data_IF_276481803715
#
_entry.id   IF_276481803715
#
_cell.length_a   1.000
_cell.length_b   1.000
_cell.length_c   1.000
_cell.angle_alpha   90.00
_cell.angle_beta   90.00
_cell.angle_gamma   90.00
#
_symmetry.space_group_name_H-M   'P 1'
#
loop_
_entity.id
_entity.type
_entity.pdbx_description
1 polymer ?
#
# COMPACT_ATOMS: atom_id res chain seq x y z
N UNK A 1 -23.09 24.72 -3.99
CA UNK A 1 -22.82 24.77 -2.30
C UNK A 1 -22.24 23.28 -1.99
N UNK A 2 -22.68 22.34 -2.62
CA UNK A 2 -22.09 20.79 -2.17
C UNK A 2 -20.63 20.15 -3.07
N UNK A 3 -20.37 21.06 -4.00
CA UNK A 3 -19.01 21.18 -4.95
C UNK A 3 -18.07 21.75 -4.57
N UNK A 4 -18.65 23.00 -3.64
CA UNK A 4 -17.60 23.84 -3.33
C UNK A 4 -17.10 23.09 -1.52
N UNK A 5 -17.81 22.52 -0.78
CA UNK A 5 -17.81 21.70 0.21
C UNK A 5 -16.82 20.55 -0.16
N UNK A 6 -17.48 20.12 -1.28
CA UNK A 6 -16.48 18.42 -1.27
C UNK A 6 -14.91 19.27 -2.08
N UNK A 7 -15.04 19.96 -2.76
CA UNK A 7 -13.72 20.36 -2.75
C UNK A 7 -12.88 20.77 -1.63
N UNK A 8 -12.86 21.66 -0.30
CA UNK A 8 -12.73 22.06 0.71
C UNK A 8 -12.49 20.96 0.84
N UNK A 9 -13.20 19.69 1.64
CA UNK A 9 -13.08 18.34 2.42
C UNK A 9 -12.17 17.82 1.58
N UNK A 10 -11.90 17.21 0.14
CA UNK A 10 -10.36 16.88 -0.35
C UNK A 10 -9.20 17.56 0.08
N UNK A 11 -9.07 18.86 0.04
CA UNK A 11 -7.90 19.39 0.41
C UNK A 11 -7.57 19.70 1.89
N UNK A 12 -8.62 20.15 2.21
CA UNK A 12 -8.08 19.70 4.20
C UNK A 12 -7.30 18.78 4.74
N UNK A 13 -7.43 17.30 4.27
CA UNK A 13 -5.82 16.45 4.68
C UNK A 13 -4.79 16.80 3.99
N UNK A 14 -4.54 17.66 2.78
CA UNK A 14 -3.73 18.08 2.18
C UNK A 14 -2.84 19.12 2.84
N UNK A 15 -3.55 20.22 3.24
CA UNK A 15 -3.10 21.28 4.40
C UNK A 15 -3.06 20.98 5.86
N UNK A 16 -3.55 20.36 5.83
CA UNK A 16 -3.01 19.46 7.89
C UNK A 16 -1.58 18.94 7.64
N UNK A 17 -1.81 17.71 6.38
CA UNK A 17 -0.06 17.29 6.17
C UNK A 17 1.13 18.40 5.78
N UNK A 18 0.64 19.59 5.04
CA UNK A 18 1.55 20.43 4.85
C UNK A 18 2.01 21.25 6.14
N UNK A 19 0.93 21.57 7.00
CA UNK A 19 1.21 22.52 8.52
C UNK A 19 2.10 21.64 8.96
N UNK A 20 1.80 20.19 9.53
CA UNK A 20 1.86 19.58 10.57
C UNK A 20 3.69 18.90 9.90
N UNK A 21 3.72 18.93 8.54
CA UNK A 21 4.84 18.68 8.44
C UNK A 21 5.92 19.75 8.01
N UNK A 22 5.31 20.79 8.19
CA UNK A 22 6.22 22.07 8.44
C UNK A 22 6.90 22.12 9.77
N UNK A 23 5.61 21.93 10.52
CA UNK A 23 6.26 21.79 12.04
C UNK A 23 7.39 20.79 12.38
N UNK A 24 7.72 19.71 11.25
CA UNK A 24 8.48 18.55 12.16
C UNK A 24 9.85 19.19 11.12
N UNK A 25 10.22 19.45 10.01
CA UNK A 25 11.00 19.93 9.91
C UNK A 25 12.01 21.75 10.37
N UNK A 26 10.45 22.17 11.11
CA UNK A 26 11.01 23.30 11.99
C UNK A 26 11.51 22.86 13.50
N UNK A 27 11.42 21.85 13.88
CA UNK A 27 11.82 20.60 15.13
C UNK A 27 13.42 20.13 14.69
N UNK A 28 13.36 20.24 13.14
CA UNK A 28 15.07 19.46 13.15
C UNK A 28 16.04 19.72 13.20
N UNK A 29 16.26 20.99 14.16
CA UNK A 29 17.56 22.12 14.01
C UNK A 29 17.59 21.32 15.99
N UNK A 30 16.45 20.70 16.95
CA UNK A 30 16.06 20.66 18.19
C UNK A 30 15.89 19.00 18.53
N UNK A 31 15.42 18.14 17.36
CA UNK A 31 15.22 16.85 17.77
C UNK A 31 16.00 16.11 17.07
N UNK A 32 16.32 14.58 17.62
CA UNK A 32 17.11 13.76 17.08
C UNK A 32 16.61 13.05 15.85
N UNK A 33 17.24 12.17 14.96
CA UNK A 33 16.53 11.53 13.61
C UNK A 33 15.55 10.39 13.96
N UNK A 34 15.81 9.97 14.99
CA UNK A 34 14.70 8.98 15.53
C UNK A 34 13.13 9.59 15.60
N UNK A 35 13.44 10.38 16.79
CA UNK A 35 12.09 11.64 16.86
C UNK A 35 11.32 12.07 16.24
N UNK A 36 12.27 12.51 14.65
CA UNK A 36 11.39 13.31 13.31
C UNK A 36 11.11 12.01 12.83
N UNK A 37 11.55 11.20 12.76
CA UNK A 37 10.46 10.06 11.60
C UNK A 37 9.57 9.56 12.95
N UNK A 38 9.42 9.29 14.05
CA UNK A 38 8.65 8.97 14.72
C UNK A 38 7.39 9.96 14.50
N UNK A 39 7.72 11.24 14.95
CA UNK A 39 6.63 12.46 14.72
C UNK A 39 5.97 11.98 12.97
N UNK A 40 6.49 11.98 12.04
CA UNK A 40 6.55 11.67 10.79
C UNK A 40 5.66 10.58 10.28
N UNK A 41 5.72 9.55 10.82
CA UNK A 41 4.75 7.73 11.17
C UNK A 41 4.04 8.31 11.98
N UNK A 42 3.47 9.15 12.67
CA UNK A 42 2.68 9.37 13.31
C UNK A 42 1.37 10.04 12.93
N UNK A 43 2.37 11.54 12.30
CA UNK A 43 1.50 12.14 11.51
C UNK A 43 0.97 11.65 10.22
N UNK A 44 1.76 10.54 9.34
CA UNK A 44 1.18 10.17 8.15
C UNK A 44 -0.26 9.30 8.51
N UNK A 45 -0.13 8.52 9.97
CA UNK A 45 -1.19 7.67 10.15
C UNK A 45 -2.37 8.51 10.49
N UNK A 46 -1.86 10.09 11.01
CA UNK A 46 -3.39 10.86 11.31
C UNK A 46 -3.84 11.17 10.13
N UNK A 47 -2.76 11.58 9.32
CA UNK A 47 -3.11 11.97 7.58
C UNK A 47 -3.79 11.00 7.00
N UNK A 48 -3.38 9.15 7.30
CA UNK A 48 -4.03 8.19 6.39
C UNK A 48 -5.50 8.12 7.15
N UNK A 49 -5.57 8.42 8.05
CA UNK A 49 -7.10 8.12 8.89
C UNK A 49 -7.58 9.30 8.82
N UNK A 50 -7.59 10.60 8.34
CA UNK A 50 -8.44 11.60 8.17
C UNK A 50 -8.84 11.35 6.92
N UNK A 51 -8.01 10.86 5.65
CA UNK A 51 -8.25 11.06 4.72
C UNK A 51 -9.32 9.84 4.05
N UNK A 52 -9.47 8.69 5.11
CA UNK A 52 -10.20 7.38 5.08
C UNK A 52 -11.59 7.83 5.50
N UNK A 53 -11.84 8.84 6.59
CA UNK A 53 -12.81 9.11 6.79
C UNK A 53 -13.45 9.81 6.00
N UNK A 54 -12.62 10.84 5.49
CA UNK A 54 -13.14 11.64 4.57
C UNK A 54 -13.78 11.36 3.22
N UNK A 55 -13.00 9.50 2.55
CA UNK A 55 -13.09 9.06 1.66
C UNK A 55 -14.38 8.63 2.15
N UNK A 56 -15.13 8.18 3.26
CA UNK A 56 -16.15 7.65 3.56
C UNK A 56 -17.51 9.02 3.29
N UNK A 57 -17.02 9.82 3.62
CA UNK A 57 -18.42 11.21 3.41
C UNK A 57 -18.03 11.91 1.94
N UNK A 58 -16.97 11.50 1.18
CA UNK A 58 -17.24 11.68 -0.34
C UNK A 58 -17.92 10.94 -0.59
N UNK A 59 -17.73 9.44 -0.70
CA UNK A 59 -18.12 8.38 -1.46
C UNK A 59 -19.72 8.44 -1.74
N UNK A 60 -20.57 9.59 -1.08
CA UNK A 60 -22.19 9.39 -0.83
C UNK A 60 -22.79 10.30 -1.73
N UNK A 61 -21.86 10.97 -2.12
CA UNK A 61 -22.28 12.58 -2.84
C UNK A 61 -21.78 12.87 -4.28
N UNK A 62 -20.15 12.75 -4.22
CA UNK A 62 -19.58 13.33 -5.54
C UNK A 62 -18.63 12.09 -6.13
N UNK A 63 -18.30 11.43 -6.62
CA UNK A 63 -17.05 10.26 -6.89
C UNK A 63 -17.24 10.71 -8.24
N UNK A 64 -16.19 11.00 -8.80
CA UNK A 64 -14.65 10.00 -8.93
C UNK A 64 -13.76 11.47 -8.79
N UNK A 65 -14.57 12.22 -9.39
CA UNK A 65 -13.57 14.04 -9.42
C UNK A 65 -12.65 14.50 -7.55
N UNK A 66 -13.48 14.06 -6.67
CA UNK A 66 -13.15 14.73 -5.68
C UNK A 66 -12.63 13.52 -5.35
N UNK A 67 -12.10 12.26 -5.32
CA UNK A 67 -11.36 11.01 -5.12
C UNK A 67 -10.02 12.03 -5.76
N UNK A 68 -10.09 11.82 -6.69
CA UNK A 68 -8.74 12.49 -7.61
C UNK A 68 -7.70 13.69 -7.33
N UNK A 69 -8.95 14.43 -6.51
CA UNK A 69 -8.42 15.57 -5.92
C UNK A 69 -8.05 15.47 -4.70
N UNK A 70 -8.65 14.90 -3.77
CA UNK A 70 -8.00 14.23 -2.51
C UNK A 70 -6.33 13.32 -2.42
N UNK A 71 -6.27 12.65 -3.39
CA UNK A 71 -5.30 11.56 -4.21
C UNK A 71 -4.17 12.74 -4.40
N UNK A 72 -4.35 13.63 -5.30
CA UNK A 72 -3.22 14.72 -5.67
C UNK A 72 -2.97 15.46 -5.37
N UNK A 73 -3.79 16.58 -4.36
CA UNK A 73 -3.61 17.60 -3.48
C UNK A 73 -2.40 16.92 -1.89
N UNK A 74 -2.96 15.53 -1.74
CA UNK A 74 -1.87 14.57 -0.24
C UNK A 74 -1.34 14.63 -1.22
N UNK A 75 -0.43 13.77 -2.64
CA UNK A 75 0.57 13.64 -3.64
C UNK A 75 1.38 14.84 -3.01
N UNK A 76 0.65 15.89 -3.76
CA UNK A 76 2.03 17.05 -3.73
C UNK A 76 2.26 17.72 -2.55
N UNK A 77 1.66 17.31 -1.55
CA UNK A 77 1.52 18.33 -0.05
C UNK A 77 2.76 16.97 0.83
N UNK A 78 2.29 16.25 0.41
CA UNK A 78 3.22 14.92 1.11
C UNK A 78 4.95 14.87 0.27
N UNK A 79 4.87 15.13 -0.98
CA UNK A 79 5.86 15.16 -1.50
C UNK A 79 7.29 16.24 -1.30
N UNK A 80 6.83 17.39 -1.14
CA UNK A 80 7.76 18.75 -0.87
C UNK A 80 8.41 18.70 0.55
N UNK A 81 7.57 18.12 1.81
CA UNK A 81 7.59 17.39 3.15
C UNK A 81 9.29 16.60 2.87
N UNK A 82 8.37 14.91 2.37
CA UNK A 82 9.16 13.89 2.33
C UNK A 82 10.62 14.35 1.36
N UNK A 83 10.86 15.30 0.52
CA UNK A 83 11.93 15.91 -0.30
C UNK A 83 12.53 16.51 0.52
N UNK A 84 12.29 17.49 1.63
CA UNK A 84 13.14 17.76 2.81
C UNK A 84 13.66 16.77 3.83
N UNK A 85 12.38 16.26 4.60
CA UNK A 85 12.62 15.45 5.48
C UNK A 85 13.50 14.38 5.15
N UNK A 86 13.13 13.43 4.55
CA UNK A 86 14.13 12.27 3.78
C UNK A 86 15.41 12.29 2.60
N UNK A 87 15.84 13.73 2.27
CA UNK A 87 16.58 14.51 1.45
C UNK A 87 16.57 13.28 0.10
N UNK A 88 15.11 12.96 -0.18
CA UNK A 88 14.98 12.55 -1.48
C UNK A 88 15.32 13.32 -2.85
N UNK A 89 15.76 12.48 -3.52
CA UNK A 89 16.79 13.02 -4.82
C UNK A 89 15.46 12.69 -6.38
N UNK A 90 14.59 11.92 -6.02
CA UNK A 90 13.42 11.68 -7.09
C UNK A 90 12.51 12.85 -7.72
N UNK A 91 12.13 12.90 -8.84
CA UNK A 91 11.66 14.25 -9.24
C UNK A 91 10.13 13.77 -9.17
N UNK A 92 9.47 15.13 -8.81
CA UNK A 92 7.99 15.01 -8.18
C UNK A 92 7.01 13.96 -9.42
N UNK A 93 7.91 13.79 -10.56
CA UNK A 93 6.50 12.79 -11.53
C UNK A 93 7.18 11.34 -11.54
N UNK A 94 8.24 11.17 -10.75
CA UNK A 94 9.12 9.75 -10.56
C UNK A 94 8.08 9.73 -9.42
N UNK A 95 7.90 10.07 -7.96
CA UNK A 95 7.45 10.28 -7.02
C UNK A 95 5.81 9.92 -7.25
N UNK A 96 5.34 10.74 -7.81
CA UNK A 96 3.62 10.76 -8.38
C UNK A 96 3.99 9.10 -8.53
N UNK A 97 4.36 9.05 -10.08
CA UNK A 97 4.32 7.35 -10.19
C UNK A 97 4.35 6.17 -9.21
N UNK A 98 5.12 6.28 -8.51
CA UNK A 98 5.52 5.55 -8.13
C UNK A 98 4.33 5.42 -6.45
N UNK A 99 4.24 6.27 -5.95
CA UNK A 99 3.01 6.47 -4.91
C UNK A 99 1.79 6.11 -5.25
N UNK A 100 1.19 6.27 -6.81
CA UNK A 100 0.06 6.35 -7.17
C UNK A 100 0.04 4.74 -7.74
N UNK A 101 1.13 4.07 -8.14
CA UNK A 101 1.06 2.61 -8.10
C UNK A 101 1.07 2.37 -7.22
N UNK A 102 1.56 2.49 -5.53
CA UNK A 102 1.89 1.87 -4.40
C UNK A 102 0.44 1.88 -3.75
N UNK A 103 -0.28 2.82 -3.79
CA UNK A 103 -1.78 2.96 -2.99
C UNK A 103 -2.04 2.35 -4.46
N UNK A 104 -2.62 2.64 -5.43
CA UNK A 104 -3.30 1.37 -6.51
C UNK A 104 -3.19 0.11 -6.02
N UNK A 105 -2.09 -0.60 -5.23
CA UNK A 105 -1.64 -2.06 -5.48
C UNK A 105 -2.03 -2.01 -4.14
N UNK A 106 -1.86 -1.88 -2.93
CA UNK A 106 -2.23 -1.42 -1.61
C UNK A 106 -3.41 -0.94 -1.21
N UNK A 107 -4.12 -0.10 -1.85
CA UNK A 107 -5.63 0.41 -1.44
C UNK A 107 -6.56 0.21 -2.24
N UNK A 108 -6.15 -0.46 -3.53
CA UNK A 108 -7.18 -1.16 -4.55
C UNK A 108 -8.30 -2.16 -4.50
N UNK A 109 -7.72 -2.53 -2.83
CA UNK A 109 -8.83 -3.49 -2.61
C UNK A 109 -9.82 -2.50 -1.93
N UNK A 110 -9.74 -1.26 -1.20
CA UNK A 110 -10.58 -0.50 -0.05
C UNK A 110 -11.36 0.11 -1.50
N UNK A 111 -10.51 0.83 -2.25
CA UNK A 111 -11.22 1.15 -3.49
C UNK A 111 -12.30 0.34 -4.39
N UNK A 112 -12.07 -0.46 -4.28
CA UNK A 112 -13.06 -1.35 -5.47
C UNK A 112 -14.46 -1.84 -4.40
N UNK A 113 -14.04 -1.78 -2.91
CA UNK A 113 -15.55 -2.16 -1.52
C UNK A 113 -15.72 -0.64 -2.00
N UNK A 114 -15.33 0.29 -1.74
CA UNK A 114 -15.92 1.92 -1.68
C UNK A 114 -16.85 2.52 -2.72
N UNK A 115 -16.45 1.74 -4.14
CA UNK A 115 -17.18 1.66 -5.21
C UNK A 115 -18.48 0.92 -5.73
N UNK A 116 -18.48 -0.48 -4.66
CA UNK A 116 -19.32 -1.31 -5.01
C UNK A 116 -21.14 -0.74 -5.08
N UNK A 117 -21.16 -0.40 -3.63
CA UNK A 117 -22.61 0.21 -3.84
C UNK A 117 -23.07 1.55 -4.66
N UNK A 118 -22.18 2.37 -5.28
CA UNK A 118 -22.45 2.85 -6.28
C UNK A 118 -22.86 2.16 -8.10
N UNK A 119 -21.48 1.47 -8.31
CA UNK A 119 -21.64 0.30 -9.43
C UNK A 119 -23.47 -0.53 -9.15
N UNK A 120 -23.17 -0.95 -8.04
CA UNK A 120 -24.72 -1.77 -7.88
C UNK A 120 -25.32 -1.30 -8.35
N UNK A 121 -25.85 0.12 -7.72
CA UNK A 121 -26.99 0.79 -7.70
C UNK A 121 -27.20 1.48 -9.40
N UNK A 122 -26.45 1.75 -9.88
CA UNK A 122 -26.11 2.16 -12.01
C UNK A 122 -26.45 0.63 -12.67
N UNK A 123 -26.32 -0.13 -11.86
CA UNK A 123 -26.48 -2.22 -12.78
C UNK A 123 -27.93 -2.26 -12.89
N UNK A 124 -28.90 -1.43 -12.47
CA UNK A 124 -30.64 -1.99 -12.67
C UNK A 124 -30.80 -2.75 -14.28
N UNK A 125 -31.37 -3.95 -14.49
CA UNK A 125 -32.11 -4.62 -13.52
C UNK A 125 -30.63 -5.86 -13.51
N UNK A 126 -29.26 -6.00 -13.40
CA UNK A 126 -28.24 -6.35 -13.67
C UNK A 126 -27.26 -6.31 -11.95
N UNK A 127 -28.01 -5.86 -10.73
CA UNK A 127 -27.44 -5.12 -10.06
C UNK A 127 -26.78 -6.55 -9.57
N UNK A 128 -27.20 -7.91 -9.28
CA UNK A 128 -26.67 -9.21 -8.58
C UNK A 128 -25.61 -9.60 -9.65
N UNK A 129 -25.43 -9.44 -10.86
CA UNK A 129 -24.46 -9.76 -11.81
C UNK A 129 -23.34 -8.96 -11.39
N UNK A 130 -23.30 -7.63 -11.29
CA UNK A 130 -22.49 -6.50 -10.73
C UNK A 130 -21.73 -6.65 -9.27
N UNK A 131 -22.72 -7.59 -8.41
CA UNK A 131 -22.36 -7.69 -7.08
C UNK A 131 -21.41 -8.86 -6.79
N UNK A 132 -22.21 -10.07 -8.01
CA UNK A 132 -21.14 -11.22 -7.76
C UNK A 132 -20.49 -11.14 -8.50
N UNK A 133 -19.72 -10.15 -9.26
CA UNK A 133 -18.22 -9.68 -10.17
C UNK A 133 -17.43 -9.33 -8.81
N UNK A 134 -17.84 -8.19 -8.40
CA UNK A 134 -17.17 -7.67 -7.42
C UNK A 134 -16.76 -8.18 -6.26
N UNK A 135 -17.46 -9.14 -5.75
CA UNK A 135 -17.36 -10.22 -4.46
C UNK A 135 -16.40 -11.31 -5.32
N UNK A 136 -16.33 -11.85 -6.25
CA UNK A 136 -15.23 -12.64 -6.95
C UNK A 136 -13.65 -12.19 -6.97
N UNK A 137 -13.71 -10.39 -7.37
CA UNK A 137 -12.46 -9.99 -7.87
C UNK A 137 -11.91 -9.61 -5.96
N UNK A 138 -12.63 -9.25 -4.97
CA UNK A 138 -12.45 -8.95 -3.85
C UNK A 138 -11.51 -10.73 -2.92
N UNK A 139 -11.98 -11.59 -3.44
CA UNK A 139 -11.83 -13.19 -3.27
C UNK A 139 -10.66 -13.11 -3.61
N UNK A 140 -10.13 -13.10 -5.10
CA UNK A 140 -9.43 -13.29 -6.06
C UNK A 140 -8.20 -12.43 -5.55
N UNK A 141 -8.48 -10.97 -4.78
CA UNK A 141 -7.51 -10.39 -4.71
C UNK A 141 -6.80 -10.92 -3.02
N UNK A 142 -7.43 -11.93 -2.35
CA UNK A 142 -6.35 -12.81 -1.08
C UNK A 142 -5.02 -13.17 -1.77
N UNK A 143 -5.41 -13.74 -3.26
CA UNK A 143 -4.31 -14.39 -4.02
C UNK A 143 -3.25 -13.69 -4.77
N UNK A 144 -4.48 -12.66 -5.35
CA UNK A 144 -4.09 -11.85 -6.56
C UNK A 144 -3.00 -10.46 -5.76
N UNK A 145 -2.89 -10.38 -4.83
CA UNK A 145 -2.40 -8.78 -3.86
C UNK A 145 -0.78 -9.02 -4.19
N UNK A 146 -0.48 -10.10 -4.10
CA UNK A 146 1.42 -10.28 -4.52
C UNK A 146 1.72 -9.99 -5.93
N UNK A 147 0.66 -10.32 -6.80
CA UNK A 147 1.16 -10.59 -8.07
C UNK A 147 0.67 -9.09 -8.56
N UNK A 148 -0.29 -8.45 -7.71
CA UNK A 148 -0.43 -7.21 -8.60
C UNK A 148 0.44 -5.80 -8.00
N UNK A 149 0.82 -6.38 -6.91
CA UNK A 149 2.21 -5.34 -6.15
C UNK A 149 3.15 -5.56 -6.72
N UNK A 150 3.80 -6.86 -6.84
CA UNK A 150 4.97 -6.68 -8.14
C UNK A 150 4.83 -6.09 -9.49
N UNK A 151 3.82 -6.62 -9.56
CA UNK A 151 4.13 -6.03 -11.35
C UNK A 151 3.63 -4.31 -11.01
N UNK A 152 2.89 -3.95 -10.12
CA UNK A 152 2.61 -2.21 -10.29
C UNK A 152 3.91 -1.53 -9.73
N UNK A 153 4.93 -1.92 -9.17
CA UNK A 153 5.78 -1.86 -8.28
C UNK A 153 7.49 -2.37 -9.42
N UNK A 154 7.10 -2.93 -10.52
CA UNK A 154 8.57 -3.68 -11.50
C UNK A 154 9.01 -4.15 -10.39
N UNK A 155 8.94 -5.10 -9.75
CA UNK A 155 9.66 -5.80 -9.14
C UNK A 155 10.63 -6.90 -9.99
N UNK A 156 12.08 -6.90 -9.47
CA UNK A 156 12.52 -7.53 -10.53
C UNK A 156 13.27 -8.64 -10.01
N UNK A 157 14.13 -9.72 -10.03
CA UNK A 157 15.31 -10.52 -9.51
C UNK A 157 16.34 -9.65 -8.83
N UNK A 158 17.00 -9.82 -7.77
CA UNK A 158 18.01 -9.08 -6.97
C UNK A 158 18.97 -9.03 -8.53
N UNK A 159 19.68 -7.81 -8.35
CA UNK A 159 20.42 -7.87 -9.05
C UNK A 159 22.04 -8.18 -8.28
N UNK A 160 22.12 -8.07 -6.97
CA UNK A 160 23.45 -8.59 -6.02
C UNK A 160 23.49 -10.06 -6.06
N UNK A 161 24.09 -10.92 -6.48
CA UNK A 161 24.60 -12.17 -7.17
C UNK A 161 24.84 -12.59 -5.23
N UNK A 162 25.86 -11.96 -4.39
CA UNK A 162 26.10 -12.22 -3.13
C UNK A 162 24.57 -12.39 -2.15
N UNK A 163 24.04 -11.56 -2.30
CA UNK A 163 22.42 -11.61 -1.69
C UNK A 163 21.59 -12.95 -2.24
N UNK A 164 21.68 -12.66 -3.34
CA UNK A 164 21.04 -13.86 -3.93
C UNK A 164 21.47 -15.47 -3.89
N UNK A 165 22.59 -15.42 -3.98
CA UNK A 165 23.06 -16.50 -3.73
C UNK A 165 22.64 -16.86 -1.73
N UNK A 166 23.15 -16.23 -1.22
CA UNK A 166 22.82 -16.57 0.46
C UNK A 166 21.45 -16.49 0.55
N UNK A 167 20.50 -16.00 0.35
CA UNK A 167 19.00 -15.88 -0.14
C UNK A 167 18.55 -17.43 -0.54
N UNK A 168 19.20 -17.92 -1.24
CA UNK A 168 19.06 -19.46 -1.80
C UNK A 168 19.52 -21.04 -0.82
N UNK A 169 20.89 -19.71 0.10
CA UNK A 169 21.13 -20.71 1.00
C UNK A 169 20.38 -21.26 2.25
N UNK A 170 19.80 -19.97 2.61
CA UNK A 170 18.54 -19.64 3.41
C UNK A 170 17.27 -20.56 3.19
N UNK A 171 17.08 -20.32 1.54
CA UNK A 171 15.42 -20.75 1.58
C UNK A 171 15.63 -22.47 1.51
N UNK A 172 16.82 -22.75 1.18
CA UNK A 172 17.19 -24.80 1.07
C UNK A 172 16.78 -25.51 2.49
N UNK A 173 17.24 -24.49 3.57
CA UNK A 173 16.74 -24.94 4.91
C UNK A 173 15.49 -24.57 5.72
N UNK A 174 14.36 -23.84 4.60
CA UNK A 174 13.56 -23.62 4.98
C UNK A 174 12.30 -24.94 5.05
N UNK A 175 11.56 -25.80 5.15
CA UNK A 175 10.98 -26.55 5.17
C UNK A 175 9.05 -26.27 4.95
N UNK A 176 8.81 -26.88 4.38
CA UNK A 176 7.04 -26.54 4.21
C UNK A 176 6.64 -25.19 3.47
N UNK A 177 7.72 -24.21 3.34
CA UNK A 177 7.43 -23.13 2.15
C UNK A 177 7.05 -23.69 0.57
N UNK A 178 6.60 -23.25 -0.90
CA UNK A 178 6.42 -23.41 -1.86
C UNK A 178 7.91 -22.36 -2.13
N UNK A 179 8.45 -22.78 -3.44
CA UNK A 179 9.75 -21.86 -3.90
C UNK A 179 8.82 -20.32 -4.13
N UNK A 180 10.32 -19.69 -3.16
CA UNK A 180 9.95 -18.13 -2.72
C UNK A 180 10.86 -17.68 -3.58
N UNK A 181 10.26 -16.20 -4.22
CA UNK A 181 11.34 -15.51 -4.58
C UNK A 181 11.81 -14.65 -4.00
N UNK A 182 13.39 -14.09 -4.44
CA UNK A 182 13.58 -12.83 -3.73
C UNK A 182 13.99 -11.45 -5.36
N UNK A 183 12.47 -10.94 -4.71
CA UNK A 183 12.80 -9.22 -5.55
C UNK A 183 13.05 -8.18 -5.21
N UNK A 184 13.33 -7.42 -6.28
CA UNK A 184 13.93 -5.94 -5.96
C UNK A 184 13.01 -4.93 -6.58
N UNK A 185 12.79 -3.88 -5.63
CA UNK A 185 11.90 -2.67 -6.47
C UNK A 185 12.48 -1.44 -6.16
N UNK A 186 13.27 -1.51 -7.71
CA UNK A 186 13.92 0.51 -7.87
C UNK A 186 13.20 1.59 -7.49
N UNK A 187 13.81 1.96 -6.59
CA UNK A 187 13.59 3.43 -5.79
C UNK A 187 14.23 4.22 -6.33
N UNK A 188 14.87 4.31 -7.19
CA UNK A 188 15.94 5.60 -7.32
C UNK A 188 15.71 6.96 -7.33
N UNK A 189 16.17 7.31 -5.78
CA UNK A 189 16.30 8.50 -5.42
C UNK A 189 15.16 8.78 -4.46
N UNK A 190 14.45 7.64 -4.07
CA UNK A 190 13.48 7.36 -2.99
C UNK A 190 14.45 7.30 -1.38
N UNK A 191 13.18 7.22 -0.48
CA UNK A 191 13.94 6.72 0.80
C UNK A 191 14.14 6.10 1.28
N UNK A 192 12.58 5.08 0.56
CA UNK A 192 12.10 3.43 1.21
C UNK A 192 12.97 2.69 1.49
N UNK A 193 13.22 2.56 2.67
CA UNK A 193 14.28 1.77 2.87
C UNK A 193 13.13 0.39 3.73
N UNK A 194 12.88 -0.81 3.08
CA UNK A 194 11.77 -2.00 3.15
C UNK A 194 11.96 -3.03 2.61
N UNK A 195 12.09 -3.65 3.37
CA UNK A 195 11.31 -5.58 2.74
C UNK A 195 9.95 -5.63 3.58
N UNK A 196 9.46 -6.54 2.52
CA UNK A 196 8.31 -7.46 3.12
C UNK A 196 7.88 -8.85 2.41
N UNK A 197 7.67 -9.24 3.00
CA UNK A 197 7.24 -11.15 3.07
C UNK A 197 5.94 -10.75 2.04
N UNK A 198 5.48 -11.44 0.90
CA UNK A 198 4.43 -11.80 0.33
C UNK A 198 3.81 -12.78 0.13
N UNK A 199 3.09 -13.04 1.30
CA UNK A 199 2.46 -14.55 1.33
C UNK A 199 1.33 -14.92 -0.11
N UNK A 200 1.87 -16.24 -0.65
CA UNK A 200 1.02 -16.42 -1.81
C UNK A 200 0.91 -18.06 -1.41
N UNK A 201 0.40 -18.85 -2.03
CA UNK A 201 -0.20 -20.28 -2.17
C UNK A 201 0.76 -20.56 -3.30
N UNK A 202 0.60 -19.79 -4.58
CA UNK A 202 1.11 -20.32 -5.13
C UNK A 202 2.84 -19.77 -5.75
N UNK A 203 2.73 -18.33 -5.46
CA UNK A 203 3.62 -17.64 -5.99
C UNK A 203 4.42 -16.62 -4.38
N UNK A 204 4.42 -17.02 -3.67
CA UNK A 204 5.17 -16.21 -2.30
C UNK A 204 7.13 -15.51 -2.99
N UNK A 205 6.85 -14.60 -2.03
CA UNK A 205 7.82 -13.26 -2.71
C UNK A 205 8.37 -12.73 -1.23
N UNK A 206 9.82 -12.58 -1.19
CA UNK A 206 10.15 -11.08 -0.45
C UNK A 206 10.42 -10.17 -1.41
N UNK A 207 9.90 -8.80 -1.13
CA UNK A 207 10.46 -8.03 -1.53
C UNK A 207 11.44 -6.97 -0.90
N UNK A 208 12.23 -6.89 -1.63
CA UNK A 208 13.12 -5.47 -0.89
C UNK A 208 13.29 -4.10 -1.86
N UNK A 209 13.54 -3.29 -0.93
CA UNK A 209 14.09 -1.85 -1.87
C UNK A 209 15.35 -1.86 -2.45
N UNK A 210 15.61 -1.55 -3.29
CA UNK A 210 17.21 -1.19 -3.99
C UNK A 210 17.82 0.22 -2.79
N UNK A 211 17.15 0.77 -1.75
CA UNK A 211 17.80 2.03 -0.92
C UNK A 211 17.83 0.79 0.51
N UNK A 212 17.23 -0.59 0.38
CA UNK A 212 17.88 -1.11 1.66
C UNK A 212 19.45 -1.60 0.68
N UNK A 213 19.02 -2.27 0.15
CA UNK A 213 20.77 -2.83 -0.70
C UNK A 213 21.84 -1.84 -0.93
N UNK A 214 21.55 -0.18 -1.29
CA UNK A 214 22.42 0.74 -1.51
C UNK A 214 23.04 1.12 -0.18
N UNK A 215 22.21 1.11 1.50
CA UNK A 215 22.47 1.80 2.58
C UNK A 215 22.64 0.94 3.52
N UNK A 216 22.38 -0.07 3.43
CA UNK A 216 23.15 -1.55 4.19
C UNK A 216 23.68 -1.94 3.80
N UNK A 217 24.96 -2.83 5.05
CA UNK A 217 25.75 -3.95 4.06
C UNK A 217 25.14 -5.29 3.93
N UNK A 218 26.26 -6.09 3.57
CA UNK A 218 25.28 -7.52 3.17
C UNK A 218 24.92 -8.28 4.33
N UNK A 219 25.52 -7.87 5.52
CA UNK A 219 25.09 -9.10 6.43
C UNK A 219 23.58 -8.78 7.05
N UNK A 220 23.45 -6.74 6.85
CA UNK A 220 22.42 -6.56 7.69
C UNK A 220 20.91 -6.64 6.32
N UNK A 221 21.44 -6.29 5.18
CA UNK A 221 20.64 -6.70 4.36
C UNK A 221 20.12 -8.63 4.48
N UNK A 222 20.82 -8.85 4.82
CA UNK A 222 20.64 -10.81 4.57
C UNK A 222 19.73 -10.81 5.65
N UNK A 223 20.05 -10.02 6.84
CA UNK A 223 19.39 -10.96 8.29
C UNK A 223 18.09 -10.37 8.02
N UNK A 224 17.95 -9.22 7.57
CA UNK A 224 16.38 -8.65 7.40
C UNK A 224 15.29 -9.39 6.31
N UNK A 225 16.11 -10.38 4.78
CA UNK A 225 15.81 -11.03 4.12
C UNK A 225 15.18 -12.25 5.14
N UNK A 226 16.22 -12.84 5.63
CA UNK A 226 16.13 -13.97 6.83
C UNK A 226 14.81 -13.77 7.39
N UNK A 227 14.63 -12.55 7.82
CA UNK A 227 13.75 -12.43 9.06
C UNK A 227 12.02 -12.53 8.35
N UNK A 228 12.19 -12.32 7.25
CA UNK A 228 10.86 -12.06 6.22
C UNK A 228 10.56 -13.36 5.30
N UNK A 229 11.78 -14.15 4.95
CA UNK A 229 11.61 -15.65 4.70
C UNK A 229 11.01 -16.17 6.34
N UNK A 230 11.82 -16.65 7.24
CA UNK A 230 11.25 -16.82 8.40
C UNK A 230 9.54 -16.28 8.92
N UNK A 231 9.08 -15.26 8.71
CA UNK A 231 7.83 -14.80 8.87
C UNK A 231 6.85 -16.06 7.86
N UNK A 232 7.63 -16.13 6.60
CA UNK A 232 6.76 -16.81 5.51
C UNK A 232 6.67 -18.65 5.65
N UNK A 233 7.89 -18.99 6.54
CA UNK A 233 7.57 -20.30 6.96
C UNK A 233 7.23 -20.58 8.52
N UNK A 234 7.32 -19.55 9.42
CA UNK A 234 7.02 -19.34 10.19
C UNK A 234 4.69 -19.40 10.60
N UNK A 235 4.30 -18.73 9.91
CA UNK A 235 2.92 -18.45 9.95
C UNK A 235 2.45 -19.75 9.21
N UNK A 236 3.04 -20.21 8.19
CA UNK A 236 2.47 -21.13 8.00
C UNK A 236 1.39 -20.73 6.49
N UNK A 237 2.12 -20.45 5.10
CA UNK A 237 1.48 -19.99 4.18
C UNK A 237 -0.30 -20.05 4.26
N UNK A 238 -0.45 -21.53 4.08
CA UNK A 238 -1.37 -21.61 4.07
C UNK A 238 -2.59 -21.09 5.01
N UNK A 239 -1.87 -21.33 6.47
CA UNK A 239 -3.11 -20.98 7.68
C UNK A 239 -2.80 -19.40 7.31
N UNK A 240 -2.00 -18.52 6.77
CA UNK A 240 -2.40 -16.89 6.57
C UNK A 240 -3.47 -16.53 5.62
N UNK A 241 -3.18 -17.59 4.38
CA UNK A 241 -4.49 -17.61 3.27
C UNK A 241 -5.49 -17.48 3.75
N UNK A 242 -5.74 -18.36 4.67
CA UNK A 242 -7.23 -19.12 5.30
C UNK A 242 -7.76 -17.99 6.37
N UNK A 243 -6.83 -17.50 7.07
CA UNK A 243 -7.09 -16.08 8.07
C UNK A 243 -8.11 -14.75 7.30
N UNK A 244 -6.76 -14.71 6.24
CA UNK A 244 -7.13 -13.30 5.18
C UNK A 244 -8.73 -13.74 4.12
N UNK A 245 -8.67 -14.87 3.74
CA UNK A 245 -9.93 -15.40 3.18
C UNK A 245 -11.26 -15.52 3.80
N UNK A 246 -10.90 -15.33 5.43
CA UNK A 246 -12.02 -15.40 6.10
C UNK A 246 -12.51 -14.14 6.08
N UNK A 247 -11.76 -12.84 6.57
CA UNK A 247 -11.78 -10.94 5.98
C UNK A 247 -12.56 -11.18 5.21
N UNK A 248 -11.93 -11.33 3.61
CA UNK A 248 -12.13 -11.17 2.44
C UNK A 248 -13.61 -11.79 2.27
N UNK A 249 -13.97 -12.98 2.63
CA UNK A 249 -15.45 -13.55 2.54
C UNK A 249 -16.31 -13.07 3.51
N UNK A 250 -16.16 -12.49 4.19
CA UNK A 250 -17.27 -11.50 4.85
C UNK A 250 -17.54 -10.18 4.49
N UNK A 251 -16.69 -9.33 3.82
CA UNK A 251 -16.40 -8.19 2.89
C UNK A 251 -17.17 -8.95 1.39
N UNK A 252 -16.73 -10.40 1.25
CA UNK A 252 -17.70 -10.54 -0.21
C UNK A 252 -19.01 -10.81 0.14
N UNK A 253 -19.62 -11.48 0.81
CA UNK A 253 -20.69 -11.68 1.55
C UNK A 253 -21.74 -10.05 1.88
N UNK A 254 -20.81 -9.39 2.52
CA UNK A 254 -21.44 -8.24 2.48
C UNK A 254 -22.02 -7.10 0.91
N UNK A 255 -20.94 -7.94 0.56
CA UNK A 255 -21.16 -6.95 -0.89
C UNK A 255 -22.06 -7.22 -1.90
N UNK A 256 -22.64 -8.81 -2.12
CA UNK A 256 -23.29 -9.67 -2.61
C UNK A 256 -25.32 -9.06 -1.73
N UNK A 257 -24.86 -8.52 -0.47
CA UNK A 257 -26.19 -8.35 0.18
C UNK A 257 -26.23 -6.83 -0.17
N UNK A 258 -25.20 -6.00 -0.99
CA UNK A 258 -25.32 -4.66 -1.30
C UNK A 258 -27.11 -4.30 -2.26
N UNK A 259 -27.30 -5.20 -3.05
CA UNK A 259 -28.97 -4.96 -3.68
C UNK A 259 -30.02 -5.08 -2.36
N UNK A 260 -30.30 -5.76 -1.80
CA UNK A 260 -30.81 -5.70 -1.01
C UNK A 260 -30.89 -4.67 -0.08
N UNK A 261 -29.98 -4.51 0.78
CA UNK A 261 -29.84 -3.21 1.70
C UNK A 261 -30.64 -1.82 1.29
N UNK A 262 -30.28 -1.49 -0.48
CA UNK A 262 -30.33 -0.26 -0.89
C UNK A 262 -30.38 0.74 -0.34
N UNK A 263 -28.82 0.68 -0.13
CA UNK A 263 -28.17 2.03 0.57
C UNK A 263 -27.70 2.83 -0.68
#
# INVERSE_FOLDING_TARGET
MAAILAAFIAVLPAAFALWSGRQILALSDHSTVPERLLADRTRNGFVTALCGGMLGAIAFQHLPWTLALLVLTRMGASYSIRKQLHRESWSFGRYFSFVTRLTAAVFGFWLLLALTPWFVSKAEPHEWAVAGVFATVLLAWNEGYGIVLRTFLRARPVGDPGIARRFEEMRARCTGIPAVSLEQVDLRGGSYVSAVALPSIWRPAVLISSTLVDRMDRDETTAIVAHELAYLEYFNLRRLWWLNLQSYGLIAVGTLLAPVVRI
#
